data_IF_432591240368
#
_entry.id   IF_432591240368
#
_cell.length_a   1.000
_cell.length_b   1.000
_cell.length_c   1.000
_cell.angle_alpha   90.00
_cell.angle_beta   90.00
_cell.angle_gamma   90.00
#
_symmetry.space_group_name_H-M   'P 1'
#
loop_
_entity.id
_entity.type
_entity.pdbx_description
1 polymer ?
#
# COMPACT_ATOMS: atom_id res chain seq x y z
N UNK A 1 -9.57 -13.78 3.83
CA UNK A 1 -9.39 -14.62 3.22
C UNK A 1 -7.98 -15.01 3.44
N UNK A 2 -7.45 -15.97 3.82
CA UNK A 2 -6.36 -15.83 4.35
C UNK A 2 -5.42 -16.56 2.92
N UNK A 3 -4.11 -16.31 3.17
CA UNK A 3 -3.53 -16.83 1.99
C UNK A 3 -3.48 -18.27 1.44
N UNK A 4 -3.97 -19.46 2.21
CA UNK A 4 -3.93 -20.71 2.35
C UNK A 4 -5.45 -20.59 1.09
N UNK A 5 -6.21 -20.19 1.31
CA UNK A 5 -7.73 -19.93 1.27
C UNK A 5 -7.35 -19.43 -0.41
N UNK A 6 -6.67 -18.53 -0.60
CA UNK A 6 -6.67 -18.00 -1.96
C UNK A 6 -5.89 -18.75 -3.05
N UNK A 7 -5.22 -20.14 -2.57
CA UNK A 7 -4.78 -20.90 -3.65
C UNK A 7 -3.16 -20.57 -3.54
N UNK A 8 -2.58 -19.49 -2.68
CA UNK A 8 -1.00 -19.37 -3.12
C UNK A 8 -0.64 -20.65 -2.41
N UNK A 9 0.61 -20.65 -3.41
CA UNK A 9 1.93 -21.92 -3.26
C UNK A 9 1.69 -21.59 -1.79
N UNK A 10 2.19 -22.79 -1.11
CA UNK A 10 2.72 -23.23 0.81
C UNK A 10 3.58 -21.10 0.73
N UNK A 11 2.72 -20.92 1.51
CA UNK A 11 3.96 -20.16 2.31
C UNK A 11 4.23 -20.41 3.77
N UNK A 12 3.56 -21.90 4.23
CA UNK A 12 3.73 -22.50 5.40
C UNK A 12 5.21 -23.22 5.54
N UNK A 13 5.41 -23.97 4.41
CA UNK A 13 6.95 -24.42 4.68
C UNK A 13 8.07 -24.42 5.03
N UNK A 14 8.14 -22.61 4.30
CA UNK A 14 9.13 -21.90 4.44
C UNK A 14 9.57 -21.25 5.98
N UNK A 15 8.02 -20.75 7.00
CA UNK A 15 8.05 -20.46 8.17
C UNK A 15 6.28 -20.08 8.18
N UNK A 16 6.60 -19.97 9.70
CA UNK A 16 5.29 -19.40 10.22
C UNK A 16 4.75 -18.43 9.72
N UNK A 17 3.48 -18.42 8.93
CA UNK A 17 2.82 -16.55 8.67
C UNK A 17 2.26 -15.69 10.35
N UNK A 18 2.78 -15.35 10.35
CA UNK A 18 2.77 -14.39 11.36
C UNK A 18 0.80 -13.81 11.04
N UNK A 19 0.33 -13.40 12.33
CA UNK A 19 -0.74 -12.60 12.01
C UNK A 19 -0.54 -11.23 11.39
N UNK A 20 -1.13 -10.40 11.02
CA UNK A 20 -1.06 -9.60 10.83
C UNK A 20 -0.61 -8.00 11.82
N UNK A 21 -0.05 -7.01 11.70
CA UNK A 21 0.07 -6.24 12.55
C UNK A 21 -0.76 -5.07 12.10
N UNK A 22 -1.37 -5.18 11.50
CA UNK A 22 -2.37 -4.27 11.61
C UNK A 22 -3.60 -4.02 9.67
N UNK A 23 -4.22 -3.79 10.10
CA UNK A 23 -5.43 -3.84 8.38
C UNK A 23 -6.29 -2.84 8.29
N UNK A 24 -6.50 -2.19 6.91
CA UNK A 24 -7.98 -0.88 6.72
C UNK A 24 -8.52 -1.69 5.56
N UNK A 25 -9.97 -1.69 5.83
CA UNK A 25 -11.00 -1.93 4.55
C UNK A 25 -11.26 -0.74 4.02
N UNK A 26 -11.36 -1.01 2.93
CA UNK A 26 -11.71 0.37 2.22
C UNK A 26 -12.97 -0.67 1.38
N UNK A 27 -13.89 -0.35 1.54
CA UNK A 27 -15.29 -0.71 0.70
C UNK A 27 -15.34 -2.28 0.74
N UNK A 28 -14.88 -3.19 -0.34
CA UNK A 28 -15.26 -4.06 -0.17
C UNK A 28 -13.70 -5.16 -0.24
N UNK A 29 -12.45 -4.71 -0.19
CA UNK A 29 -11.35 -4.83 -0.08
C UNK A 29 -10.28 -5.04 1.30
N UNK A 30 -9.25 -5.01 1.63
CA UNK A 30 -8.79 -4.94 3.09
C UNK A 30 -7.38 -4.98 2.71
N UNK A 31 -6.58 -4.22 2.98
CA UNK A 31 -4.88 -4.20 3.09
C UNK A 31 -4.68 -4.53 4.25
N UNK A 32 -3.56 -5.42 4.67
CA UNK A 32 -3.08 -5.98 5.72
C UNK A 32 -1.55 -5.74 5.57
N UNK A 33 -1.01 -5.68 6.74
CA UNK A 33 0.45 -5.51 7.10
C UNK A 33 0.98 -6.51 7.88
N UNK A 34 2.03 -6.93 7.92
CA UNK A 34 2.86 -7.84 8.20
C UNK A 34 4.31 -7.76 8.93
N UNK A 35 4.79 -8.34 10.26
CA UNK A 35 6.21 -8.02 10.56
C UNK A 35 7.11 -8.54 9.55
N UNK A 36 7.70 -8.00 9.27
CA UNK A 36 8.92 -8.13 8.81
C UNK A 36 9.05 -9.90 9.12
N UNK A 37 9.26 -10.96 7.86
CA UNK A 37 9.05 -12.28 7.82
C UNK A 37 10.74 -13.27 7.65
N UNK A 38 11.14 -13.93 8.22
CA UNK A 38 11.95 -14.44 7.90
C UNK A 38 11.82 -15.97 6.78
N UNK A 39 13.17 -16.36 5.76
CA UNK A 39 12.36 -17.22 5.06
C UNK A 39 13.77 -17.74 4.86
N UNK A 40 14.17 -19.11 5.38
CA UNK A 40 15.17 -19.81 5.36
C UNK A 40 16.06 -18.70 6.00
N UNK A 41 17.39 -18.30 5.84
CA UNK A 41 18.15 -17.68 6.61
C UNK A 41 18.54 -16.30 6.43
N UNK A 42 17.06 -15.79 5.30
CA UNK A 42 16.83 -14.75 4.91
C UNK A 42 15.70 -14.21 5.69
N UNK A 43 16.31 -12.44 6.83
CA UNK A 43 15.04 -12.10 7.61
C UNK A 43 14.97 -10.94 6.74
N UNK A 44 13.21 -10.40 6.93
CA UNK A 44 13.19 -8.85 6.29
C UNK A 44 13.92 -7.96 6.74
N UNK A 45 13.69 -8.05 8.46
CA UNK A 45 14.96 -6.99 9.20
C UNK A 45 16.18 -6.70 8.59
N UNK A 46 16.59 -7.54 8.03
CA UNK A 46 17.94 -7.62 7.42
C UNK A 46 18.17 -6.93 5.97
N UNK A 47 16.88 -6.34 5.62
CA UNK A 47 17.00 -6.16 4.56
C UNK A 47 16.54 -4.47 4.77
N UNK A 48 17.33 -3.62 4.11
CA UNK A 48 16.35 -2.08 4.12
C UNK A 48 15.55 -2.06 3.36
N UNK A 49 14.81 -1.14 3.63
CA UNK A 49 13.31 -0.78 3.03
C UNK A 49 13.85 0.31 2.50
N UNK A 50 13.23 0.12 0.74
CA UNK A 50 13.42 0.73 -0.14
C UNK A 50 11.91 1.65 -0.53
N UNK A 51 11.85 2.95 -1.39
CA UNK A 51 11.23 2.72 -1.90
C UNK A 51 10.29 2.19 -3.28
N UNK A 52 9.15 1.96 -3.35
CA UNK A 52 8.48 0.87 -4.19
C UNK A 52 8.31 1.78 -5.61
N UNK A 53 8.43 2.90 -5.71
CA UNK A 53 8.90 3.52 -7.33
C UNK A 53 9.31 3.00 -8.04
N UNK A 54 9.39 2.53 -9.14
CA UNK A 54 10.25 1.74 -10.24
C UNK A 54 10.60 0.44 -9.67
N UNK A 55 9.66 -0.16 -8.52
CA UNK A 55 10.22 -2.06 -8.57
C UNK A 55 8.81 -2.30 -8.79
N UNK A 56 8.97 -3.86 -8.99
CA UNK A 56 8.37 -4.86 -9.53
C UNK A 56 6.59 -3.88 -9.30
N UNK A 57 6.09 -4.01 -8.07
CA UNK A 57 5.22 -3.42 -7.61
C UNK A 57 5.39 -2.10 -7.57
N UNK A 58 5.23 -0.91 -8.49
CA UNK A 58 5.70 0.24 -8.24
C UNK A 58 4.62 1.09 -7.47
N UNK A 59 3.31 0.61 -7.18
CA UNK A 59 2.27 0.95 -6.04
C UNK A 59 1.02 0.99 -6.61
N UNK A 60 0.76 1.27 -5.42
CA UNK A 60 -1.15 0.95 -5.43
C UNK A 60 -2.21 1.87 -5.71
N UNK A 61 -3.14 1.76 -5.66
CA UNK A 61 -4.17 2.84 -6.27
C UNK A 61 -5.50 2.58 -5.21
N UNK A 62 -6.19 3.59 -5.16
CA UNK A 62 -7.23 3.09 -4.57
C UNK A 62 -8.26 4.46 -5.25
N UNK A 63 -9.53 4.46 -5.61
CA UNK A 63 -10.73 5.66 -6.01
C UNK A 63 -10.91 6.18 -4.63
N UNK A 64 -10.95 7.67 -4.75
CA UNK A 64 -11.27 8.41 -3.32
C UNK A 64 -12.34 9.24 -4.15
N UNK A 65 -13.05 10.01 -2.74
CA UNK A 65 -14.06 11.04 -2.97
C UNK A 65 -13.52 11.71 -2.66
N UNK A 66 -13.48 13.34 -3.33
CA UNK A 66 -13.43 14.48 -2.89
C UNK A 66 -11.81 14.82 -2.56
N UNK A 67 -11.05 14.53 -3.61
CA UNK A 67 -9.60 14.48 -3.67
C UNK A 67 -9.17 16.00 -2.90
N UNK A 68 -9.56 16.91 -3.16
CA UNK A 68 -9.00 18.08 -2.82
C UNK A 68 -9.34 18.33 -1.34
N UNK A 69 -10.30 17.56 -0.83
CA UNK A 69 -10.76 17.66 0.71
C UNK A 69 -9.27 16.59 1.39
N UNK A 70 -9.32 15.31 0.62
CA UNK A 70 -8.43 14.14 1.45
C UNK A 70 -6.96 14.87 1.10
N UNK A 71 -6.53 15.81 0.06
CA UNK A 71 -5.06 16.56 0.24
C UNK A 71 -5.06 17.23 1.65
N UNK A 72 -6.23 18.27 1.76
CA UNK A 72 -6.26 18.92 2.48
C UNK A 72 -5.89 18.00 4.03
N UNK A 73 -6.57 17.49 4.18
CA UNK A 73 -6.32 16.24 5.74
C UNK A 73 -4.94 15.86 5.89
N UNK A 74 -4.87 15.30 4.24
CA UNK A 74 -3.28 14.52 4.33
C UNK A 74 -2.22 15.68 4.82
N UNK A 75 -2.33 16.77 4.59
CA UNK A 75 -1.40 17.59 4.95
C UNK A 75 -1.42 18.16 6.51
N UNK A 76 -2.46 18.52 6.77
CA UNK A 76 -2.89 18.67 8.52
C UNK A 76 -1.94 17.55 8.86
N UNK A 77 -2.38 16.21 8.60
CA UNK A 77 -1.48 14.93 9.09
C UNK A 77 0.00 14.78 9.36
N UNK A 78 0.56 15.83 8.33
CA UNK A 78 2.09 15.84 7.82
C UNK A 78 2.07 14.67 6.54
N UNK A 79 1.02 14.50 5.84
CA UNK A 79 1.70 13.43 5.04
C UNK A 79 1.48 14.34 3.36
N UNK A 80 3.06 14.09 3.07
CA UNK A 80 3.65 14.66 1.93
C UNK A 80 2.72 14.35 0.79
N UNK A 81 2.44 14.95 -0.43
CA UNK A 81 1.86 14.62 -1.58
C UNK A 81 3.10 14.99 -2.09
N UNK A 82 3.60 13.85 -2.73
CA UNK A 82 4.74 13.48 -3.65
C UNK A 82 4.33 13.83 -4.73
N UNK A 83 3.43 13.51 -5.84
CA UNK A 83 3.05 14.41 -6.96
C UNK A 83 1.80 14.76 -7.04
N UNK A 84 1.40 15.56 -7.95
CA UNK A 84 0.01 16.11 -8.41
C UNK A 84 -0.52 17.05 -7.32
N UNK A 85 -1.84 17.46 -7.71
CA UNK A 85 -2.97 16.66 -8.83
C UNK A 85 -2.58 16.59 -10.09
N UNK A 86 -2.37 15.49 -10.77
CA UNK A 86 -2.36 15.40 -12.13
C UNK A 86 -3.13 14.68 -13.04
N UNK A 87 -3.01 14.85 -13.86
CA UNK A 87 -4.55 14.08 -15.24
C UNK A 87 -4.54 12.60 -14.89
N UNK A 88 -5.54 12.30 -14.92
CA UNK A 88 -5.34 10.89 -14.69
C UNK A 88 -6.71 10.38 -15.45
N UNK A 89 -6.69 10.24 -17.17
CA UNK A 89 -7.70 10.25 -17.98
C UNK A 89 -8.38 10.90 -18.00
N UNK A 90 -9.70 11.43 -17.26
CA UNK A 90 -10.73 12.47 -17.59
C UNK A 90 -11.23 12.65 -15.86
N UNK A 91 -10.01 12.02 -15.05
CA UNK A 91 -10.46 12.45 -13.89
C UNK A 91 -8.63 12.64 -13.42
N UNK A 92 -8.30 13.32 -12.17
CA UNK A 92 -7.42 13.80 -11.75
C UNK A 92 -6.74 12.54 -10.34
N UNK A 93 -5.55 12.72 -9.82
CA UNK A 93 -4.96 11.48 -9.20
C UNK A 93 -3.75 12.71 -8.45
N UNK A 94 -3.32 12.47 -7.36
CA UNK A 94 -2.14 12.86 -6.36
C UNK A 94 -1.54 11.19 -6.32
N UNK A 95 0.01 10.95 -6.00
CA UNK A 95 0.58 9.96 -5.52
C UNK A 95 1.16 10.45 -4.35
N UNK A 96 1.24 9.80 -3.10
CA UNK A 96 1.37 9.59 -1.36
C UNK A 96 2.65 8.55 -0.94
N UNK A 97 3.35 8.57 -0.05
CA UNK A 97 4.27 7.47 0.19
C UNK A 97 3.58 7.36 1.65
N UNK A 98 3.13 6.10 1.94
CA UNK A 98 3.30 5.06 3.40
C UNK A 98 4.85 5.40 4.07
N UNK A 99 4.92 5.37 5.43
CA UNK A 99 6.34 5.87 5.98
C UNK A 99 7.02 4.45 5.56
N UNK A 100 6.79 3.26 5.14
CA UNK A 100 7.64 2.52 4.90
C UNK A 100 8.09 2.66 3.10
N UNK A 101 7.68 3.74 2.37
CA UNK A 101 8.11 3.56 0.92
C UNK A 101 7.64 3.37 0.23
N UNK A 102 6.08 2.71 0.52
CA UNK A 102 4.99 2.41 -0.81
C UNK A 102 4.19 3.26 -1.11
N UNK A 103 4.72 3.68 -2.75
CA UNK A 103 3.68 5.10 -3.05
C UNK A 103 2.17 4.09 -2.97
N UNK A 104 1.61 5.35 -3.31
CA UNK A 104 -0.30 5.50 -3.29
C UNK A 104 -0.74 5.67 -4.18
N UNK A 105 -1.16 5.58 -4.73
CA UNK A 105 -2.18 6.85 -5.69
C UNK A 105 -3.98 6.88 -5.63
N UNK A 106 -4.04 7.93 -5.44
CA UNK A 106 -5.41 8.17 -4.75
C UNK A 106 -5.97 8.80 -5.95
N UNK A 107 -7.03 8.25 -6.94
CA UNK A 107 -7.62 8.72 -7.46
C UNK A 107 -8.90 9.11 -7.73
N UNK A 108 -9.68 10.29 -8.03
CA UNK A 108 -10.56 11.18 -7.73
C UNK A 108 -11.81 10.41 -8.42
N UNK A 109 -12.90 9.86 -7.95
CA UNK A 109 -13.88 9.12 -8.37
C UNK A 109 -14.68 9.98 -9.53
N UNK A 110 -15.02 9.78 -10.64
CA UNK A 110 -15.77 10.65 -11.85
C UNK A 110 -17.06 10.68 -10.65
N UNK A 111 -17.79 11.85 -11.17
CA UNK A 111 -18.93 12.30 -10.29
C UNK A 111 -20.53 11.64 -11.30
#
# INVERSE_FOLDING_TARGET
MSYGEAGWPSLEPAGTIRQPSGAVRFGNGTMSWYPRQCVGDRCGRDQPLVPSRGQALDHVAFTVDGLDALAARLRRASIEVLEGPYRFGDTRAIMIEDPDGLSIELIERRP
#
